data_IF_948758484354
#
_entry.id   IF_948758484354
#
_cell.length_a   1.000
_cell.length_b   1.000
_cell.length_c   1.000
_cell.angle_alpha   90.00
_cell.angle_beta   90.00
_cell.angle_gamma   90.00
#
_symmetry.space_group_name_H-M   'P 1'
#
loop_
_entity.id
_entity.type
_entity.pdbx_description
1 polymer ?
#
# COMPACT_ATOMS: atom_id res chain seq x y z
N UNK A 1 -46.26 17.68 -15.79
CA UNK A 1 -46.33 17.55 -17.65
C UNK A 1 -45.03 16.85 -17.63
N UNK A 2 -45.03 15.69 -18.44
CA UNK A 2 -44.44 14.71 -19.11
C UNK A 2 -44.53 15.01 -20.10
N UNK A 3 -43.67 14.40 -21.37
CA UNK A 3 -43.89 14.39 -23.04
C UNK A 3 -44.28 12.76 -23.22
N UNK A 4 -45.63 12.61 -24.05
CA UNK A 4 -46.26 11.71 -24.21
C UNK A 4 -46.39 11.26 -25.82
N UNK A 5 -45.01 10.09 -26.13
CA UNK A 5 -44.14 9.60 -27.40
C UNK A 5 -46.09 8.91 -28.29
N UNK A 6 -45.86 9.18 -29.35
CA UNK A 6 -47.10 8.28 -30.38
C UNK A 6 -46.06 8.00 -31.40
N UNK A 7 -45.74 6.59 -31.31
CA UNK A 7 -44.59 5.71 -32.31
C UNK A 7 -45.42 4.66 -33.30
N UNK A 8 -45.11 4.80 -34.88
CA UNK A 8 -46.03 3.74 -35.22
C UNK A 8 -44.71 2.63 -35.52
N UNK A 9 -44.60 1.66 -35.32
CA UNK A 9 -43.24 0.66 -35.26
C UNK A 9 -42.68 0.98 -34.79
N UNK A 10 -41.25 1.40 -35.10
CA UNK A 10 -40.36 2.01 -34.25
C UNK A 10 -40.56 3.80 -34.64
N UNK A 11 -40.89 4.26 -35.39
CA UNK A 11 -40.79 6.05 -35.74
C UNK A 11 -41.65 6.89 -34.97
N UNK A 12 -41.22 7.95 -34.34
CA UNK A 12 -41.59 8.58 -33.77
C UNK A 12 -42.66 9.53 -34.35
N UNK A 13 -43.78 9.89 -34.68
CA UNK A 13 -44.80 10.16 -35.06
C UNK A 13 -45.28 11.52 -34.81
N UNK A 14 -45.48 11.51 -32.95
CA UNK A 14 -46.05 12.94 -32.64
C UNK A 14 -45.45 12.99 -31.13
N UNK A 15 -45.34 14.01 -30.39
CA UNK A 15 -45.65 14.05 -29.09
C UNK A 15 -46.08 14.86 -28.60
N UNK A 16 -46.63 14.84 -27.35
CA UNK A 16 -47.70 15.64 -26.68
C UNK A 16 -47.53 16.23 -25.20
N UNK A 17 -47.66 17.31 -24.64
CA UNK A 17 -47.51 17.58 -23.34
C UNK A 17 -49.13 17.11 -22.05
N UNK A 18 -48.61 15.97 -21.36
CA UNK A 18 -49.71 15.45 -20.67
C UNK A 18 -49.66 15.79 -19.62
N UNK A 19 -50.35 15.54 -18.68
CA UNK A 19 -50.43 15.06 -17.28
C UNK A 19 -50.28 13.68 -16.60
N UNK A 20 -51.10 13.16 -17.55
CA UNK A 20 -51.48 11.42 -17.19
C UNK A 20 -51.50 10.89 -18.53
N UNK A 21 -50.42 9.64 -18.95
CA UNK A 21 -50.16 8.83 -19.39
C UNK A 21 -51.38 8.09 -19.71
N UNK A 22 -52.00 7.37 -18.72
CA UNK A 22 -53.68 7.00 -18.79
C UNK A 22 -54.80 7.39 -19.47
N UNK A 23 -54.52 8.55 -19.19
CA UNK A 23 -55.41 10.08 -19.73
C UNK A 23 -55.54 9.90 -21.59
N UNK A 24 -54.25 9.93 -21.99
CA UNK A 24 -54.13 10.39 -23.16
C UNK A 24 -53.92 8.61 -23.55
N UNK A 25 -54.11 7.25 -23.34
CA UNK A 25 -54.26 6.09 -23.55
C UNK A 25 -55.44 5.89 -23.56
N UNK A 26 -56.56 6.41 -23.16
CA UNK A 26 -57.86 6.27 -23.31
C UNK A 26 -58.68 6.85 -24.16
N UNK A 27 -57.74 7.99 -24.62
CA UNK A 27 -58.51 8.93 -25.83
C UNK A 27 -57.48 9.44 -26.00
N UNK A 28 -56.95 8.66 -27.20
CA UNK A 28 -55.82 9.15 -28.19
C UNK A 28 -55.84 10.39 -29.19
N UNK A 29 -57.31 10.11 -29.74
CA UNK A 29 -57.60 10.53 -31.06
C UNK A 29 -57.98 12.08 -30.66
N UNK A 30 -58.24 12.46 -29.08
CA UNK A 30 -58.17 13.74 -29.14
C UNK A 30 -56.89 14.51 -28.41
N UNK A 31 -55.78 13.92 -28.28
CA UNK A 31 -54.42 14.65 -28.47
C UNK A 31 -53.61 14.45 -29.91
N UNK A 32 -54.22 13.24 -31.04
CA UNK A 32 -53.56 12.98 -32.06
C UNK A 32 -54.69 12.54 -32.88
N UNK A 33 -55.00 13.45 -33.50
CA UNK A 33 -56.20 12.84 -34.87
C UNK A 33 -55.61 11.92 -35.87
N UNK A 34 -54.32 11.58 -36.27
CA UNK A 34 -53.89 10.13 -36.92
C UNK A 34 -53.56 9.50 -36.23
N UNK A 35 -54.02 9.29 -35.05
CA UNK A 35 -54.01 7.63 -34.53
C UNK A 35 -54.41 7.04 -34.86
N UNK A 36 -53.90 5.57 -34.74
CA UNK A 36 -54.16 4.45 -35.03
C UNK A 36 -53.83 3.67 -34.49
N UNK A 37 -55.14 2.42 -34.35
CA UNK A 37 -54.85 1.17 -33.10
C UNK A 37 -53.24 0.30 -33.21
N UNK A 38 -52.97 0.57 -34.32
CA UNK A 38 -51.32 0.18 -34.50
C UNK A 38 -50.30 0.85 -33.71
N UNK A 39 -50.67 1.91 -33.25
CA UNK A 39 -49.09 2.93 -32.63
C UNK A 39 -49.64 2.62 -30.87
N UNK A 40 -48.18 2.61 -30.60
CA UNK A 40 -47.65 2.69 -29.55
C UNK A 40 -47.58 4.06 -28.72
N UNK A 41 -47.47 4.06 -27.76
CA UNK A 41 -48.23 5.67 -26.42
C UNK A 41 -47.27 5.25 -25.28
N UNK A 42 -46.53 6.35 -24.78
CA UNK A 42 -45.63 5.64 -24.43
C UNK A 42 -44.73 6.87 -23.66
N UNK A 43 -44.24 7.45 -22.14
CA UNK A 43 -43.80 8.52 -21.53
C UNK A 43 -42.42 8.36 -22.22
N UNK A 44 -42.18 7.14 -22.42
CA UNK A 44 -40.57 7.25 -22.88
C UNK A 44 -39.96 7.75 -23.91
N UNK A 45 -38.62 8.06 -24.02
CA UNK A 45 -38.11 8.49 -25.17
C UNK A 45 -37.50 7.57 -25.65
N UNK A 46 -37.43 6.74 -26.85
CA UNK A 46 -36.45 6.18 -27.68
C UNK A 46 -35.12 6.27 -28.36
N UNK A 47 -34.02 5.92 -27.91
CA UNK A 47 -33.17 6.28 -28.96
C UNK A 47 -32.48 5.49 -29.88
N UNK A 48 -32.87 4.34 -29.96
CA UNK A 48 -32.74 3.12 -30.59
C UNK A 48 -33.71 2.59 -30.73
N UNK A 49 -35.11 2.60 -30.82
CA UNK A 49 -36.20 2.21 -30.86
C UNK A 49 -36.68 0.53 -31.27
N UNK A 50 -37.46 -0.75 -30.90
CA UNK A 50 -36.89 -2.10 -31.60
C UNK A 50 -38.56 -2.63 -31.06
N UNK A 51 -39.18 -3.36 -31.66
CA UNK A 51 -40.28 -3.71 -31.61
C UNK A 51 -40.38 -5.30 -31.24
N UNK A 52 -40.42 -5.62 -29.99
CA UNK A 52 -40.29 -7.12 -29.26
C UNK A 52 -41.47 -7.61 -28.82
N UNK A 53 -42.03 -8.82 -28.97
CA UNK A 53 -43.61 -9.52 -28.56
C UNK A 53 -44.13 -8.15 -28.72
N UNK A 54 -44.85 -7.94 -29.45
CA UNK A 54 -45.55 -6.58 -29.56
C UNK A 54 -45.46 -5.22 -28.35
N UNK A 55 -44.64 -5.06 -27.71
CA UNK A 55 -44.00 -4.01 -27.21
C UNK A 55 -43.15 -3.17 -27.76
N UNK A 56 -43.07 -1.69 -27.53
CA UNK A 56 -41.81 -1.30 -28.31
C UNK A 56 -40.86 -1.21 -27.10
N UNK A 57 -39.73 -1.17 -27.10
CA UNK A 57 -38.69 -0.55 -26.23
C UNK A 57 -37.41 -0.14 -26.55
N UNK A 58 -36.54 0.47 -25.67
CA UNK A 58 -34.98 0.29 -26.60
C UNK A 58 -34.62 -1.05 -26.82
N UNK A 59 -33.45 -0.85 -27.73
CA UNK A 59 -32.54 -1.87 -28.18
C UNK A 59 -31.42 -2.09 -26.65
N UNK A 60 -31.23 -3.62 -26.30
CA UNK A 60 -30.47 -3.59 -26.10
C UNK A 60 -28.38 -3.48 -26.38
N UNK A 61 -28.28 -3.57 -25.75
CA UNK A 61 -26.45 -3.36 -26.23
C UNK A 61 -26.82 -4.48 -27.27
N UNK A 62 -26.60 -6.03 -27.11
CA UNK A 62 -26.73 -7.02 -27.74
C UNK A 62 -27.32 -6.64 -29.37
N UNK A 63 -28.53 -6.39 -29.00
CA UNK A 63 -29.48 -5.51 -30.13
C UNK A 63 -28.57 -4.64 -31.41
N UNK A 64 -28.56 -3.74 -30.50
CA UNK A 64 -27.41 -2.46 -31.28
C UNK A 64 -26.13 -3.36 -32.00
N UNK A 65 -25.62 -4.20 -30.80
CA UNK A 65 -24.09 -4.79 -32.07
C UNK A 65 -24.67 -5.46 -33.02
N UNK A 66 -25.98 -6.15 -32.88
CA UNK A 66 -26.64 -7.49 -34.66
C UNK A 66 -26.69 -6.38 -35.12
N UNK A 67 -27.47 -4.98 -34.88
CA UNK A 67 -27.56 -3.85 -36.17
C UNK A 67 -26.32 -3.59 -36.48
N UNK A 68 -25.44 -3.18 -36.37
CA UNK A 68 -23.96 -2.75 -36.50
C UNK A 68 -23.83 -1.63 -36.20
N UNK A 69 -24.80 -1.07 -34.92
CA UNK A 69 -24.84 0.20 -34.28
C UNK A 69 -23.73 0.60 -33.72
N UNK A 70 -22.95 1.02 -33.48
CA UNK A 70 -21.83 1.76 -32.94
C UNK A 70 -22.07 1.86 -30.95
N UNK A 71 -21.08 1.18 -30.28
CA UNK A 71 -21.71 0.60 -29.11
C UNK A 71 -20.61 0.74 -28.33
N UNK A 72 -20.53 1.50 -27.25
CA UNK A 72 -19.04 1.27 -26.48
C UNK A 72 -19.50 0.24 -25.27
N UNK A 73 -17.61 -0.29 -25.42
CA UNK A 73 -17.45 -1.91 -24.73
C UNK A 73 -16.73 -1.60 -23.64
N UNK A 74 -17.23 -2.44 -22.83
CA UNK A 74 -16.52 -2.32 -21.10
C UNK A 74 -14.92 -3.07 -21.33
N UNK A 75 -14.39 -3.21 -20.05
CA UNK A 75 -12.69 -4.04 -20.09
C UNK A 75 -13.21 -5.80 -20.20
N UNK A 76 -12.98 -6.71 -20.91
CA UNK A 76 -13.46 -7.57 -21.25
C UNK A 76 -14.37 -7.92 -22.49
N UNK A 77 -15.10 -7.20 -22.67
CA UNK A 77 -15.69 -6.97 -24.03
C UNK A 77 -14.88 -6.77 -25.35
N UNK A 78 -15.60 -7.93 -25.99
CA UNK A 78 -15.33 -7.05 -27.85
C UNK A 78 -16.28 -8.32 -28.63
N UNK A 79 -16.29 -7.81 -29.79
CA UNK A 79 -17.50 -8.39 -30.93
C UNK A 79 -17.04 -9.22 -31.60
N UNK A 80 -17.39 -10.53 -31.66
CA UNK A 80 -16.73 -11.00 -32.93
C UNK A 80 -18.15 -11.85 -33.56
N UNK A 81 -18.14 -11.80 -35.15
CA UNK A 81 -19.44 -12.04 -35.79
C UNK A 81 -20.97 -11.68 -35.06
N UNK A 82 -20.61 -10.09 -34.71
CA UNK A 82 -21.90 -9.51 -34.75
C UNK A 82 -22.10 -9.51 -33.69
N UNK A 83 -21.83 -10.51 -32.67
CA UNK A 83 -22.28 -10.97 -31.45
C UNK A 83 -21.12 -9.66 -30.46
N UNK A 84 -21.59 -9.88 -29.28
CA UNK A 84 -21.06 -9.23 -27.78
C UNK A 84 -20.52 -10.87 -27.20
N UNK A 85 -19.20 -10.76 -26.79
CA UNK A 85 -18.54 -11.91 -25.65
C UNK A 85 -18.05 -10.99 -24.76
N UNK A 86 -18.32 -11.89 -24.06
CA UNK A 86 -17.83 -10.79 -22.19
C UNK A 86 -16.92 -11.92 -21.30
N UNK A 87 -15.32 -12.02 -21.19
CA UNK A 87 -14.61 -12.46 -20.41
C UNK A 87 -14.92 -12.28 -19.52
N UNK A 88 -14.76 -12.65 -18.11
CA UNK A 88 -14.64 -12.20 -17.10
C UNK A 88 -12.73 -11.94 -16.83
N UNK A 89 -13.12 -11.18 -15.78
CA UNK A 89 -12.01 -10.56 -15.60
C UNK A 89 -11.27 -11.68 -14.53
N UNK A 90 -9.99 -12.35 -14.81
CA UNK A 90 -9.17 -13.06 -14.07
C UNK A 90 -9.10 -13.00 -12.70
N UNK A 91 -8.37 -11.88 -12.35
CA UNK A 91 -8.44 -11.26 -11.26
C UNK A 91 -8.13 -9.42 -10.99
N UNK A 92 -8.10 -9.05 -10.37
CA UNK A 92 -7.99 -7.87 -10.07
C UNK A 92 -6.81 -7.37 -10.90
N UNK A 93 -5.55 -7.73 -10.57
CA UNK A 93 -4.42 -7.61 -11.41
C UNK A 93 -4.32 -7.64 -12.98
N UNK A 94 -5.01 -7.87 -13.61
CA UNK A 94 -4.98 -8.49 -15.30
C UNK A 94 -5.90 -6.99 -15.76
N UNK A 95 -5.24 -6.21 -16.80
CA UNK A 95 -6.00 -5.25 -17.70
C UNK A 95 -6.37 -5.90 -18.80
N UNK A 96 -7.25 -5.37 -19.51
CA UNK A 96 -7.90 -5.50 -20.80
C UNK A 96 -7.47 -4.79 -21.74
N UNK A 97 -6.72 -5.97 -22.80
CA UNK A 97 -5.94 -5.46 -23.82
C UNK A 97 -7.03 -5.53 -25.47
N UNK A 98 -6.94 -4.28 -25.72
CA UNK A 98 -7.98 -3.70 -26.52
C UNK A 98 -7.38 -4.66 -28.22
N UNK A 99 -6.12 -4.12 -28.08
CA UNK A 99 -5.86 -4.95 -29.58
C UNK A 99 -5.97 -6.54 -29.75
N UNK A 100 -5.34 -6.99 -28.35
CA UNK A 100 -5.88 -8.87 -28.50
C UNK A 100 -7.34 -9.17 -27.99
N UNK A 101 -7.64 -8.50 -27.23
CA UNK A 101 -9.32 -9.30 -26.75
C UNK A 101 -9.26 -9.96 -25.57
N UNK A 102 -7.93 -9.59 -25.11
CA UNK A 102 -7.09 -10.99 -24.07
C UNK A 102 -7.37 -9.78 -22.47
N UNK A 103 -7.30 -10.59 -21.07
CA UNK A 103 -7.00 -10.11 -19.86
C UNK A 103 -5.26 -10.29 -20.45
N UNK A 104 -4.70 -9.14 -20.03
CA UNK A 104 -3.15 -9.16 -19.96
C UNK A 104 -2.43 -8.62 -18.57
N UNK A 105 -2.00 -9.38 -17.99
CA UNK A 105 -0.84 -9.04 -16.69
C UNK A 105 0.91 -8.59 -16.77
N UNK A 106 0.78 -7.84 -16.27
CA UNK A 106 2.16 -7.53 -15.98
C UNK A 106 2.84 -8.09 -14.50
N UNK A 107 3.25 -9.60 -14.90
CA UNK A 107 3.68 -10.04 -13.39
C UNK A 107 5.05 -9.62 -13.14
N UNK A 108 5.66 -8.76 -13.65
CA UNK A 108 7.00 -8.07 -13.71
C UNK A 108 6.68 -6.87 -12.69
N UNK A 109 6.30 -6.01 -13.42
CA UNK A 109 5.46 -4.79 -12.38
C UNK A 109 4.80 -5.19 -10.80
N UNK A 110 4.22 -5.97 -10.90
CA UNK A 110 3.77 -6.82 -9.49
C UNK A 110 5.24 -7.79 -8.40
N UNK A 111 5.75 -8.47 -9.15
CA UNK A 111 7.20 -8.91 -8.76
C UNK A 111 7.77 -7.47 -7.85
N UNK A 112 7.79 -6.28 -8.30
CA UNK A 112 8.52 -5.08 -7.93
C UNK A 112 7.59 -4.64 -6.73
N UNK A 113 6.33 -4.39 -7.24
CA UNK A 113 5.37 -4.18 -5.59
C UNK A 113 5.53 -4.78 -4.64
N UNK A 114 5.43 -6.26 -5.21
CA UNK A 114 5.38 -7.44 -4.32
C UNK A 114 7.14 -7.49 -2.92
N UNK A 115 8.08 -6.88 -3.63
CA UNK A 115 9.14 -6.69 -3.30
C UNK A 115 9.26 -5.60 -2.33
N UNK A 116 8.74 -4.84 -3.18
CA UNK A 116 8.67 -3.12 -1.80
C UNK A 116 7.44 -3.53 -0.72
N UNK A 117 6.59 -4.02 -0.68
CA UNK A 117 6.26 -4.46 0.43
C UNK A 117 6.36 -5.48 1.56
N UNK A 118 7.15 -6.05 0.85
CA UNK A 118 8.39 -6.77 1.99
C UNK A 118 9.48 -5.98 2.50
N UNK A 119 10.03 -5.12 1.64
CA UNK A 119 10.54 -3.78 2.28
C UNK A 119 10.15 -3.03 3.11
N UNK A 120 8.56 -2.82 3.56
CA UNK A 120 8.17 -2.09 4.61
C UNK A 120 8.30 -3.07 5.84
N UNK A 121 8.27 -4.52 5.57
CA UNK A 121 7.96 -5.17 6.52
C UNK A 121 9.62 -5.09 7.10
N UNK A 122 10.82 -5.58 6.28
CA UNK A 122 11.98 -5.53 6.88
C UNK A 122 12.82 -4.10 7.81
N UNK A 123 11.62 -2.80 7.62
CA UNK A 123 11.78 -1.68 8.14
C UNK A 123 10.91 -1.30 9.28
N UNK A 124 9.63 -2.44 9.68
CA UNK A 124 9.22 -2.24 10.50
C UNK A 124 9.98 -3.42 11.78
N UNK A 125 10.60 -4.48 10.83
CA UNK A 125 11.34 -5.29 12.28
C UNK A 125 12.63 -4.73 12.57
N UNK A 126 13.29 -4.05 11.85
CA UNK A 126 14.52 -3.13 12.16
C UNK A 126 14.44 -1.83 13.02
N UNK A 127 12.80 -1.55 12.96
CA UNK A 127 13.01 0.04 13.80
C UNK A 127 12.17 -0.73 14.99
N UNK A 128 11.65 -2.15 14.82
CA UNK A 128 10.67 -2.16 16.00
C UNK A 128 11.72 -1.85 17.54
N UNK A 129 10.55 -1.21 18.64
CA UNK A 129 11.11 -0.92 19.97
C UNK A 129 11.35 -2.32 20.78
N UNK A 130 12.59 -2.56 21.41
CA UNK A 130 13.70 -3.21 22.27
C UNK A 130 13.59 -3.59 23.09
N UNK A 131 12.65 -4.74 23.94
CA UNK A 131 12.56 -4.82 25.38
C UNK A 131 14.50 -5.52 25.72
N UNK A 132 14.41 -4.53 26.94
CA UNK A 132 15.75 -4.85 27.34
C UNK A 132 15.33 -5.35 28.90
N UNK A 133 15.45 -6.38 29.71
CA UNK A 133 15.45 -6.79 30.89
C UNK A 133 13.95 -5.82 31.27
N UNK A 134 13.16 -5.53 30.76
CA UNK A 134 11.85 -5.04 31.18
C UNK A 134 11.69 -3.49 30.81
N UNK A 135 13.29 -3.14 30.54
CA UNK A 135 13.01 -1.42 29.67
C UNK A 135 13.24 -1.84 28.19
N UNK A 136 12.13 -0.80 27.72
CA UNK A 136 11.59 -0.48 26.36
C UNK A 136 12.56 1.31 25.72
N UNK A 137 13.25 0.24 25.21
CA UNK A 137 13.76 1.30 23.77
C UNK A 137 13.57 1.42 22.65
N UNK A 138 13.28 2.65 22.65
CA UNK A 138 12.80 3.07 21.17
C UNK A 138 14.19 2.90 20.14
N UNK A 139 13.97 2.27 18.73
CA UNK A 139 14.51 2.41 18.10
C UNK A 139 14.50 2.45 16.95
N UNK A 140 14.01 3.70 16.66
CA UNK A 140 13.67 4.17 15.23
C UNK A 140 14.98 4.95 14.57
N UNK A 141 14.83 5.07 13.03
CA UNK A 141 15.47 5.42 12.34
C UNK A 141 16.39 6.74 13.18
N UNK A 142 15.72 7.37 13.08
CA UNK A 142 16.45 8.75 13.85
C UNK A 142 17.07 8.51 15.31
N UNK A 143 16.94 7.50 15.93
CA UNK A 143 17.11 7.02 17.31
C UNK A 143 19.05 6.54 16.99
N UNK A 144 19.15 5.82 15.86
CA UNK A 144 20.50 5.05 16.11
C UNK A 144 21.57 6.23 16.09
N UNK A 145 21.45 7.04 15.93
CA UNK A 145 22.67 8.33 16.10
C UNK A 145 23.02 8.45 17.72
N UNK A 146 22.05 7.73 18.40
CA UNK A 146 22.55 8.05 20.14
C UNK A 146 23.09 6.96 20.38
N UNK A 147 22.66 5.58 19.95
CA UNK A 147 23.39 4.39 19.97
C UNK A 147 24.91 4.96 19.48
N UNK A 148 25.13 5.11 18.10
CA UNK A 148 26.55 5.55 17.63
C UNK A 148 27.00 6.50 18.55
N UNK A 149 26.31 7.81 19.07
CA UNK A 149 27.37 8.60 19.85
C UNK A 149 27.86 7.81 21.35
N UNK A 150 27.22 6.84 21.85
CA UNK A 150 27.87 6.38 22.99
C UNK A 150 29.14 4.98 22.83
N UNK A 151 28.83 4.68 21.28
CA UNK A 151 30.36 3.55 20.33
C UNK A 151 30.98 4.24 20.25
N UNK A 152 30.98 5.35 19.58
CA UNK A 152 31.59 6.70 19.27
C UNK A 152 32.42 7.35 20.48
N UNK A 153 31.90 7.42 21.76
CA UNK A 153 32.73 7.84 22.66
C UNK A 153 33.72 6.55 23.55
N UNK A 154 33.28 5.21 23.52
CA UNK A 154 33.77 4.34 23.79
C UNK A 154 35.38 4.39 22.57
N UNK A 155 35.00 3.81 21.62
CA UNK A 155 35.89 4.05 20.57
C UNK A 155 37.27 4.69 20.69
N UNK A 156 36.84 6.35 21.04
CA UNK A 156 37.57 7.32 21.08
C UNK A 156 38.39 7.33 22.28
N UNK A 157 37.51 7.11 23.79
CA UNK A 157 38.42 6.99 24.98
C UNK A 157 38.99 5.75 24.93
N UNK A 158 38.86 4.52 24.44
CA UNK A 158 39.45 3.63 24.37
C UNK A 158 40.96 3.47 23.73
N UNK A 159 40.62 4.49 22.32
CA UNK A 159 42.04 4.67 21.61
C UNK A 159 42.90 5.57 22.05
N UNK A 160 42.86 6.49 22.93
CA UNK A 160 43.29 7.74 23.38
C UNK A 160 44.36 7.11 24.10
N UNK A 161 45.53 7.82 24.17
CA UNK A 161 46.73 8.01 24.74
C UNK A 161 47.06 8.90 25.81
N UNK A 162 46.06 9.57 26.05
CA UNK A 162 46.15 10.91 26.51
C UNK A 162 45.19 10.59 27.37
N UNK A 163 45.29 10.57 29.02
CA UNK A 163 44.54 10.46 30.32
C UNK A 163 44.04 11.56 30.61
N UNK A 164 44.60 12.69 30.38
CA UNK A 164 44.15 14.02 31.07
C UNK A 164 42.77 14.43 29.91
N UNK A 165 42.56 13.78 28.34
CA UNK A 165 41.66 14.13 27.91
C UNK A 165 40.32 13.74 27.95
N UNK A 166 40.45 12.17 28.22
CA UNK A 166 39.72 11.00 29.29
C UNK A 166 39.12 11.66 30.46
N UNK A 167 39.79 11.97 31.38
CA UNK A 167 39.18 12.57 32.68
C UNK A 167 38.38 13.77 32.29
N UNK A 168 39.29 15.18 31.99
CA UNK A 168 38.12 16.03 31.59
C UNK A 168 36.62 15.60 31.10
N UNK A 169 36.84 14.79 30.34
CA UNK A 169 35.55 14.17 28.95
C UNK A 169 34.83 13.91 30.31
N UNK A 170 35.54 12.83 31.17
CA UNK A 170 34.21 12.20 31.84
C UNK A 170 33.93 13.10 32.94
N UNK A 171 34.63 14.62 33.24
CA UNK A 171 34.29 15.61 34.28
C UNK A 171 32.68 16.35 33.63
N UNK A 172 32.88 16.42 32.22
CA UNK A 172 32.01 16.95 31.50
C UNK A 172 30.33 16.14 32.01
N UNK A 173 30.49 15.06 32.17
CA UNK A 173 29.34 14.19 32.03
C UNK A 173 28.34 14.32 33.19
N UNK A 174 28.68 15.18 34.46
CA UNK A 174 28.14 15.44 35.26
C UNK A 174 27.99 14.68 36.07
N UNK A 175 28.54 13.08 36.46
CA UNK A 175 28.61 11.81 36.74
C UNK A 175 29.14 12.00 38.22
N UNK A 176 28.99 11.25 38.83
CA UNK A 176 29.63 11.20 40.29
C UNK A 176 30.79 10.23 39.65
N UNK A 177 32.19 10.95 39.54
CA UNK A 177 33.63 9.90 39.47
C UNK A 177 33.93 9.29 40.79
N UNK A 178 34.36 8.03 40.28
CA UNK A 178 34.61 7.30 41.69
C UNK A 178 36.06 7.53 42.13
N UNK A 179 35.74 7.56 43.71
CA UNK A 179 37.22 7.93 43.99
C UNK A 179 38.55 7.33 43.65
N UNK A 180 39.95 7.90 43.53
CA UNK A 180 40.64 7.61 42.48
C UNK A 180 40.43 7.34 40.97
N UNK A 181 39.51 7.73 40.52
CA UNK A 181 39.51 7.42 39.20
C UNK A 181 40.64 8.21 38.44
N UNK A 182 40.84 9.50 38.43
CA UNK A 182 42.05 9.78 37.82
C UNK A 182 43.32 9.44 38.11
N UNK A 183 43.80 9.16 38.92
CA UNK A 183 44.82 7.51 39.27
C UNK A 183 44.97 6.84 38.47
N UNK A 184 43.35 6.41 38.78
CA UNK A 184 43.63 4.86 37.96
C UNK A 184 43.23 4.97 36.23
N UNK A 185 43.16 6.02 35.88
CA UNK A 185 42.93 6.26 34.36
C UNK A 185 44.27 6.43 33.71
N UNK A 186 45.27 7.36 34.72
CA UNK A 186 46.91 7.45 34.16
C UNK A 186 47.64 6.43 34.31
N UNK A 187 47.29 5.30 35.26
CA UNK A 187 47.84 4.05 35.10
C UNK A 187 47.40 2.89 34.77
N UNK A 188 46.47 2.79 34.22
CA UNK A 188 45.74 1.80 32.89
C UNK A 188 45.82 2.19 31.36
N UNK A 189 46.66 3.83 31.16
CA UNK A 189 46.29 4.29 30.04
C UNK A 189 47.22 3.41 28.45
N UNK A 190 47.90 3.16 29.13
CA UNK A 190 48.70 1.32 28.14
C UNK A 190 48.16 0.37 28.30
N UNK A 191 47.04 0.28 29.06
CA UNK A 191 46.45 -1.27 29.40
C UNK A 191 44.84 -1.14 28.64
N UNK A 192 44.94 -1.44 27.59
CA UNK A 192 44.14 -0.82 26.37
C UNK A 192 42.34 -1.67 26.89
N UNK A 193 42.71 -3.08 27.16
CA UNK A 193 41.98 -4.07 28.03
C UNK A 193 41.11 -3.64 29.36
N UNK A 194 42.19 -3.19 30.44
CA UNK A 194 41.12 -2.28 31.32
C UNK A 194 41.13 -1.01 31.34
N UNK A 195 41.07 -0.18 30.33
CA UNK A 195 40.83 0.83 30.01
C UNK A 195 39.63 0.95 29.39
N UNK A 196 39.32 0.03 28.10
CA UNK A 196 37.83 -0.55 27.75
C UNK A 196 37.03 -1.03 28.70
N UNK A 197 37.20 -1.55 30.45
CA UNK A 197 36.26 -2.24 31.04
C UNK A 197 35.85 -0.90 31.73
N UNK A 198 37.17 -0.02 32.04
CA UNK A 198 36.77 0.90 32.73
C UNK A 198 35.53 2.47 32.26
N UNK A 199 35.91 2.45 31.37
CA UNK A 199 35.44 3.22 30.39
C UNK A 199 33.44 2.42 29.70
N UNK A 200 33.68 1.32 29.72
CA UNK A 200 32.39 0.66 29.33
C UNK A 200 31.14 0.53 30.81
N UNK A 201 31.82 0.87 32.14
CA UNK A 201 31.40 0.59 33.19
C UNK A 201 30.77 2.42 33.78
N UNK A 202 31.14 3.29 32.85
CA UNK A 202 30.64 4.70 32.74
C UNK A 202 28.81 4.18 32.52
N UNK A 203 28.21 5.18 33.32
CA UNK A 203 26.81 5.54 33.88
C UNK A 203 26.67 6.42 33.12
N UNK A 204 24.87 6.61 32.00
CA UNK A 204 24.51 7.59 31.41
C UNK A 204 23.07 7.05 31.83
N UNK A 205 22.46 8.25 31.89
CA UNK A 205 20.88 8.49 31.78
C UNK A 205 20.48 8.63 30.61
N UNK A 206 19.58 7.60 30.09
CA UNK A 206 18.95 6.87 29.11
C UNK A 206 17.46 7.48 28.70
N UNK A 207 16.84 7.82 28.19
CA UNK A 207 15.75 7.82 27.63
C UNK A 207 14.82 6.73 27.24
N UNK A 208 13.65 6.59 27.86
CA UNK A 208 13.23 4.59 27.08
C UNK A 208 12.11 5.48 26.99
N UNK A 209 11.29 4.73 26.00
CA UNK A 209 10.33 4.64 25.13
C UNK A 209 8.85 5.58 25.69
N UNK A 210 8.82 5.02 26.97
CA UNK A 210 7.65 5.80 27.95
C UNK A 210 8.42 6.74 28.16
N UNK A 211 9.20 7.11 28.12
CA UNK A 211 10.00 8.97 28.56
C UNK A 211 9.99 9.05 29.51
N UNK A 212 10.09 7.46 30.30
CA UNK A 212 10.56 7.29 31.59
C UNK A 212 12.46 7.45 31.54
N UNK A 213 13.52 7.83 32.78
CA UNK A 213 14.56 8.07 32.20
C UNK A 213 15.19 6.91 33.38
N UNK A 214 16.47 5.97 32.84
CA UNK A 214 17.00 5.40 33.53
C UNK A 214 18.39 5.58 33.33
N UNK A 215 19.30 4.64 34.64
CA UNK A 215 20.69 4.31 34.21
C UNK A 215 21.77 3.37 33.29
N UNK A 216 21.99 3.53 32.90
CA UNK A 216 22.99 2.52 32.24
C UNK A 216 24.56 2.95 32.00
N UNK A 217 25.23 1.34 31.90
CA UNK A 217 26.55 1.66 31.73
C UNK A 217 27.00 1.91 29.93
N UNK A 218 27.65 2.29 29.88
CA UNK A 218 28.09 2.28 27.80
C UNK A 218 28.30 1.26 27.75
N UNK A 219 28.78 0.28 28.25
CA UNK A 219 28.51 -1.26 27.66
C UNK A 219 27.49 -1.81 27.66
N UNK A 220 26.31 -1.35 28.36
CA UNK A 220 24.87 -2.21 28.23
C UNK A 220 24.13 -1.20 26.67
N UNK A 221 24.67 -0.11 26.92
CA UNK A 221 24.08 0.88 25.38
C UNK A 221 24.45 -0.07 24.46
N UNK A 222 26.00 0.14 24.31
CA UNK A 222 27.08 -0.89 23.07
C UNK A 222 26.39 -2.06 22.99
N UNK A 223 25.99 -2.88 24.00
CA UNK A 223 25.42 -4.50 23.81
C UNK A 223 24.09 -4.58 23.05
N UNK A 224 23.43 -3.16 23.77
CA UNK A 224 21.48 -3.29 22.97
C UNK A 224 21.81 -3.08 21.26
N UNK A 225 23.05 -1.88 21.67
CA UNK A 225 23.34 -1.65 19.56
C UNK A 225 23.44 -3.29 18.80
N UNK A 226 24.49 -3.38 19.47
CA UNK A 226 24.78 -4.47 18.47
C UNK A 226 23.66 -5.66 18.77
N UNK A 227 22.91 -5.84 19.62
CA UNK A 227 21.70 -6.77 19.55
C UNK A 227 20.96 -6.27 18.06
N UNK A 228 20.67 -4.93 18.40
CA UNK A 228 19.69 -4.27 17.31
C UNK A 228 20.43 -4.23 15.57
N UNK A 229 21.85 -4.30 15.76
CA UNK A 229 22.40 -4.96 14.37
C UNK A 229 22.26 -6.06 13.81
N UNK A 230 22.55 -6.78 14.69
CA UNK A 230 22.07 -8.47 14.68
C UNK A 230 21.03 -8.56 13.85
N UNK A 231 19.57 -8.20 15.01
CA UNK A 231 18.53 -8.33 14.53
C UNK A 231 18.09 -7.96 13.04
N UNK A 232 18.31 -6.51 12.83
CA UNK A 232 18.38 -5.72 11.79
C UNK A 232 19.27 -6.41 9.86
N UNK A 233 20.51 -7.34 10.35
CA UNK A 233 21.04 -8.70 10.07
C UNK A 233 19.99 -9.93 9.50
N UNK A 234 19.46 -10.13 10.65
CA UNK A 234 18.91 -11.46 10.59
C UNK A 234 17.47 -11.23 9.63
N UNK A 235 16.83 -9.71 9.64
CA UNK A 235 15.91 -9.33 9.17
C UNK A 235 16.19 -9.41 7.60
N UNK A 236 17.08 -9.18 7.47
CA UNK A 236 18.04 -8.40 5.95
C UNK A 236 18.29 -10.03 5.14
N UNK A 237 18.71 -11.21 5.96
CA UNK A 237 18.89 -12.49 5.07
C UNK A 237 17.07 -12.70 4.40
N UNK A 238 16.58 -12.51 5.73
CA UNK A 238 15.13 -13.39 5.69
C UNK A 238 14.50 -12.66 4.44
N UNK A 239 14.90 -11.17 3.98
CA UNK A 239 14.21 -10.28 3.41
C UNK A 239 14.53 -10.83 1.27
N UNK A 240 16.02 -11.24 1.63
CA UNK A 240 16.78 -11.29 0.80
C UNK A 240 16.51 -12.65 -0.27
N UNK A 241 16.09 -13.77 1.04
CA UNK A 241 15.46 -14.77 0.69
C UNK A 241 14.13 -14.72 -0.24
N UNK A 242 13.35 -14.03 0.26
CA UNK A 242 12.02 -13.76 0.34
C UNK A 242 11.83 -13.20 -1.31
N UNK A 243 12.82 -11.75 -1.23
CA UNK A 243 12.62 -10.93 -2.43
C UNK A 243 13.16 -12.05 -3.66
N UNK A 244 14.21 -12.81 -3.10
CA UNK A 244 15.14 -13.54 -4.54
C UNK A 244 13.86 -14.78 -4.80
N UNK A 245 13.01 -15.27 -4.07
CA UNK A 245 11.89 -16.10 -3.94
C UNK A 245 11.03 -15.25 -5.53
N UNK A 246 10.53 -13.93 -4.54
CA UNK A 246 9.10 -13.07 -5.41
C UNK A 246 9.95 -12.94 -6.82
N UNK A 247 11.09 -12.86 -7.12
CA UNK A 247 11.80 -12.24 -8.47
C UNK A 247 11.41 -13.70 -9.31
N UNK A 248 11.76 -14.97 -8.83
CA UNK A 248 12.13 -16.15 -9.53
C UNK A 248 10.47 -16.66 -10.11
N UNK A 249 9.47 -16.32 -9.08
CA UNK A 249 7.97 -16.80 -9.75
C UNK A 249 7.49 -16.47 -11.05
N UNK A 250 7.49 -17.60 -11.48
CA UNK A 250 6.59 -17.64 -13.23
C UNK A 250 4.51 -17.69 -13.35
N UNK A 251 3.97 -17.11 -11.78
CA UNK A 251 2.96 -17.05 -12.04
C UNK A 251 2.23 -16.17 -11.09
N UNK A 252 0.85 -15.60 -11.23
CA UNK A 252 0.20 -14.69 -10.24
C UNK A 252 -0.14 -16.05 -8.84
N UNK A 253 -0.26 -17.04 -8.99
CA UNK A 253 -1.01 -17.85 -7.85
C UNK A 253 0.46 -18.02 -7.58
N UNK A 254 1.44 -18.32 -7.84
CA UNK A 254 2.84 -18.65 -6.89
C UNK A 254 2.97 -17.07 -6.13
N UNK A 255 3.41 -16.02 -6.77
CA UNK A 255 3.32 -14.55 -6.24
C UNK A 255 2.86 -14.18 -4.95
N UNK A 256 1.27 -14.65 -5.06
CA UNK A 256 0.24 -14.75 -3.96
C UNK A 256 0.72 -15.60 -3.00
N UNK A 257 1.47 -16.33 -2.87
CA UNK A 257 1.50 -17.28 -2.25
C UNK A 257 2.68 -17.19 -1.50
N UNK A 258 3.29 -16.52 -1.59
CA UNK A 258 5.05 -15.75 -0.92
C UNK A 258 4.16 -14.93 0.19
N UNK A 259 4.62 -15.20 1.79
CA UNK A 259 4.52 -14.83 2.56
C UNK A 259 5.79 -14.72 3.37
N UNK A 260 5.70 -13.63 4.17
CA UNK A 260 6.73 -13.21 5.41
C UNK A 260 6.13 -12.81 6.82
N UNK A 261 6.34 -13.83 7.64
CA UNK A 261 5.70 -14.08 8.94
C UNK A 261 6.65 -13.05 9.76
#
# INVERSE_FOLDING_TARGET
MKTINFYKGTELKYSVYSNSLEDVKKNPLSYFPEYTDDMFITDKNFQYPIVKNHELMEMTKEEKIEQGIETQLEPGEFIKNKKLVKVPQPSKYHFWNKETNKWDLDLEGLKHITRRKFRQVLLDKIYADFNYNGKIFQMGEADEINFLRVKSAIDIATTSNDPKAIIEAVKFLKVEVPAGFEEKIKAIIRDKTTLSEVIQNLKINWRLKDNSVDSFTFGEINHIYLLWILRGTAAQEEYTTIATKTMKVKSLEELESIEWK
#
